data_IF_484391040149
#
_entry.id   IF_484391040149
#
_cell.length_a   1.000
_cell.length_b   1.000
_cell.length_c   1.000
_cell.angle_alpha   90.00
_cell.angle_beta   90.00
_cell.angle_gamma   90.00
#
_symmetry.space_group_name_H-M   'P 1'
#
loop_
_entity.id
_entity.type
_entity.pdbx_description
1 polymer ?
#
# COMPACT_ATOMS: atom_id res chain seq x y z
N UNK A 1 10.24 -33.91 14.11
CA UNK A 1 10.82 -33.19 15.32
C UNK A 1 9.72 -31.81 15.68
N UNK A 2 9.35 -31.88 16.52
CA UNK A 2 8.11 -31.10 16.72
C UNK A 2 8.50 -29.72 17.83
N UNK A 3 7.99 -28.64 16.83
CA UNK A 3 9.12 -27.36 17.66
C UNK A 3 7.94 -27.13 18.97
N UNK A 4 8.74 -26.60 20.04
CA UNK A 4 8.27 -26.29 21.31
C UNK A 4 7.60 -25.06 21.69
N UNK A 5 6.66 -25.11 22.02
CA UNK A 5 5.41 -24.17 22.26
C UNK A 5 5.96 -22.90 22.22
N UNK A 6 7.02 -22.28 22.81
CA UNK A 6 7.71 -21.38 22.94
C UNK A 6 8.28 -20.59 21.54
N UNK A 7 8.71 -22.04 20.91
CA UNK A 7 9.37 -21.72 19.79
C UNK A 7 8.50 -21.15 18.53
N UNK A 8 7.32 -21.74 18.33
CA UNK A 8 5.98 -21.41 17.61
C UNK A 8 5.66 -19.86 18.08
N UNK A 9 5.52 -19.34 19.42
CA UNK A 9 5.41 -18.27 19.97
C UNK A 9 6.29 -17.07 19.46
N UNK A 10 7.23 -17.01 19.62
CA UNK A 10 8.32 -16.35 19.07
C UNK A 10 8.22 -16.43 17.29
N UNK A 11 7.95 -17.58 16.43
CA UNK A 11 8.00 -17.39 15.25
C UNK A 11 6.95 -16.40 14.93
N UNK A 12 5.49 -16.76 15.42
CA UNK A 12 4.26 -16.16 15.12
C UNK A 12 4.55 -14.27 15.31
N UNK A 13 5.39 -14.04 16.71
CA UNK A 13 5.80 -12.38 16.94
C UNK A 13 6.42 -12.26 15.64
N UNK A 14 7.63 -13.17 15.40
CA UNK A 14 8.46 -12.77 14.36
C UNK A 14 8.02 -12.15 13.49
N UNK A 15 6.87 -12.89 12.80
CA UNK A 15 6.40 -13.17 11.47
C UNK A 15 5.42 -11.81 11.30
N UNK A 16 4.73 -11.79 12.40
CA UNK A 16 3.87 -10.31 12.52
C UNK A 16 3.99 -9.54 12.48
N UNK A 17 5.53 -9.18 13.74
CA UNK A 17 6.53 -7.81 13.35
C UNK A 17 7.02 -7.55 11.98
N UNK A 18 7.10 -8.47 10.91
CA UNK A 18 7.82 -8.54 9.69
C UNK A 18 6.96 -8.15 9.10
N UNK A 19 5.59 -8.45 9.25
CA UNK A 19 4.17 -8.57 8.02
C UNK A 19 3.95 -6.59 8.37
N UNK A 20 3.94 -6.45 9.45
CA UNK A 20 3.60 -4.84 10.00
C UNK A 20 4.81 -3.76 9.55
N UNK A 21 5.69 -4.79 9.66
CA UNK A 21 7.27 -3.52 8.94
C UNK A 21 7.23 -3.84 7.81
N UNK A 22 7.19 -4.23 6.66
CA UNK A 22 6.08 -4.53 5.65
C UNK A 22 5.18 -3.93 4.76
N UNK A 23 4.02 -3.66 6.08
CA UNK A 23 2.71 -2.51 5.58
C UNK A 23 3.37 -1.53 5.69
N UNK A 24 4.53 -1.00 6.70
CA UNK A 24 4.89 0.59 6.99
C UNK A 24 5.89 0.73 5.42
N UNK A 25 6.64 -0.03 5.29
CA UNK A 25 7.47 -0.06 4.08
C UNK A 25 6.64 0.35 2.59
N UNK A 26 5.41 -0.07 2.08
CA UNK A 26 4.98 0.19 1.13
C UNK A 26 4.47 1.23 1.39
N UNK A 27 3.86 2.73 2.47
CA UNK A 27 3.85 4.16 2.50
C UNK A 27 5.16 4.36 2.40
N UNK A 28 6.17 4.24 2.75
CA UNK A 28 7.61 4.67 2.37
C UNK A 28 7.77 4.83 0.95
N UNK A 29 7.71 3.46 0.09
CA UNK A 29 8.00 3.18 -0.88
C UNK A 29 6.87 4.43 -1.90
N UNK A 30 5.47 4.49 -1.53
CA UNK A 30 4.32 5.10 -2.18
C UNK A 30 5.32 6.42 -1.87
N UNK A 31 5.77 6.95 -1.29
CA UNK A 31 6.13 8.53 -0.91
C UNK A 31 7.79 8.92 -1.68
N UNK A 32 8.04 7.83 -1.46
CA UNK A 32 9.40 8.19 -2.63
C UNK A 32 9.78 8.09 -4.28
N UNK A 33 8.87 6.92 -4.51
CA UNK A 33 8.59 6.72 -5.80
C UNK A 33 7.38 8.50 -6.32
N UNK A 34 6.42 8.57 -5.91
CA UNK A 34 5.56 9.73 -5.77
C UNK A 34 6.34 11.07 -6.11
N UNK A 35 7.25 11.81 -5.17
CA UNK A 35 8.47 12.28 -5.19
C UNK A 35 9.38 12.09 -6.20
N UNK A 36 9.86 10.84 -7.03
CA UNK A 36 10.56 11.09 -7.75
C UNK A 36 9.76 10.61 -9.07
N UNK A 37 8.58 10.53 -9.19
CA UNK A 37 7.91 10.83 -10.29
C UNK A 37 7.22 11.98 -10.33
N UNK A 38 7.16 12.69 -9.53
CA UNK A 38 6.62 14.48 -9.84
C UNK A 38 8.26 15.01 -10.29
N UNK A 39 9.61 14.16 -9.54
CA UNK A 39 10.56 15.36 -10.19
C UNK A 39 11.34 14.89 -11.77
N UNK A 40 10.81 13.64 -11.77
CA UNK A 40 10.83 13.44 -13.61
C UNK A 40 9.92 13.80 -14.38
N UNK A 41 8.78 14.30 -13.65
CA UNK A 41 8.02 15.47 -15.05
C UNK A 41 8.81 17.06 -14.98
N UNK A 42 8.58 17.29 -13.78
CA UNK A 42 9.24 18.68 -14.23
C UNK A 42 10.59 18.91 -14.79
N UNK A 43 11.24 17.97 -14.75
CA UNK A 43 12.63 17.60 -15.48
C UNK A 43 12.31 17.45 -16.58
N UNK A 44 11.38 16.71 -17.60
CA UNK A 44 10.96 16.60 -18.77
C UNK A 44 10.04 18.13 -19.16
N UNK A 45 9.48 18.75 -18.16
CA UNK A 45 9.03 20.38 -18.69
C UNK A 45 9.84 21.01 -19.15
N UNK A 46 11.51 20.61 -18.50
CA UNK A 46 12.21 21.58 -18.49
C UNK A 46 13.43 21.80 -19.81
N UNK A 47 13.42 20.86 -20.19
CA UNK A 47 14.77 20.01 -21.12
C UNK A 47 13.42 20.48 -22.60
N UNK A 48 12.08 20.36 -22.22
CA UNK A 48 11.36 20.71 -23.64
C UNK A 48 11.27 22.38 -24.21
N UNK A 49 11.76 21.90 -25.48
CA UNK A 49 11.90 23.14 -26.29
C UNK A 49 10.68 23.58 -27.37
N UNK A 50 10.09 22.35 -27.62
CA UNK A 50 8.65 22.20 -28.19
C UNK A 50 7.75 22.34 -27.53
N UNK A 51 6.48 22.94 -27.95
CA UNK A 51 5.15 22.91 -27.26
C UNK A 51 4.58 21.25 -27.43
N UNK A 52 4.44 20.42 -26.24
CA UNK A 52 3.88 18.84 -26.25
C UNK A 52 2.35 19.23 -26.63
N UNK A 53 2.14 20.30 -26.63
CA UNK A 53 0.74 21.03 -25.92
C UNK A 53 -0.30 21.84 -27.06
N UNK A 54 -0.65 21.06 -28.33
CA UNK A 54 -1.09 22.15 -29.64
C UNK A 54 -2.32 22.10 -29.49
N UNK A 55 -3.24 21.13 -28.73
CA UNK A 55 -4.66 20.84 -28.29
C UNK A 55 -5.19 20.92 -27.37
N UNK A 56 -6.33 21.15 -26.85
CA UNK A 56 -6.92 21.82 -25.55
C UNK A 56 -7.12 19.65 -24.67
N UNK A 57 -7.24 19.04 -26.03
CA UNK A 57 -7.45 17.57 -25.24
C UNK A 57 -5.97 16.84 -24.96
N UNK A 58 -4.76 17.81 -25.55
CA UNK A 58 -3.29 17.24 -24.66
C UNK A 58 -3.06 17.58 -23.64
N UNK A 59 -4.18 18.96 -23.12
CA UNK A 59 -3.86 19.58 -21.68
C UNK A 59 -4.88 18.69 -20.52
N UNK A 60 -5.56 17.57 -21.23
CA UNK A 60 -6.75 17.19 -19.92
C UNK A 60 -5.65 15.84 -20.32
N UNK A 61 -5.25 15.11 -21.06
CA UNK A 61 -3.87 13.89 -20.89
C UNK A 61 -2.81 14.13 -19.99
N UNK A 62 -2.50 15.41 -20.45
CA UNK A 62 -1.26 15.68 -19.18
C UNK A 62 -1.92 16.12 -18.12
N UNK A 63 -3.10 16.24 -17.48
CA UNK A 63 -3.59 16.50 -16.33
C UNK A 63 -3.67 14.89 -15.63
N UNK A 64 -4.23 14.14 -16.69
CA UNK A 64 -4.54 12.75 -16.46
C UNK A 64 -3.01 11.87 -15.70
N UNK A 65 -2.27 12.20 -16.58
CA UNK A 65 -1.26 11.13 -16.89
C UNK A 65 -0.23 11.71 -15.40
N UNK A 66 -0.28 13.02 -14.77
CA UNK A 66 0.10 13.82 -14.03
C UNK A 66 -0.75 13.09 -12.57
N UNK A 67 -2.28 13.35 -12.63
CA UNK A 67 -2.64 13.56 -11.11
C UNK A 67 -2.74 11.75 -11.13
N UNK A 68 -3.56 11.17 -12.36
CA UNK A 68 -4.07 9.61 -11.91
C UNK A 68 -3.24 9.10 -10.96
N UNK A 69 -1.57 8.83 -11.43
CA UNK A 69 -0.60 8.10 -10.93
C UNK A 69 -0.39 8.52 -9.38
N UNK A 70 -0.41 9.93 -9.32
CA UNK A 70 -0.68 10.50 -7.47
C UNK A 70 -1.48 10.38 -6.78
N UNK A 71 -2.82 10.10 -7.27
CA UNK A 71 -3.92 9.95 -6.76
C UNK A 71 -3.87 8.26 -6.21
N UNK A 72 -3.13 7.01 -7.11
CA UNK A 72 -3.05 5.87 -7.13
C UNK A 72 -2.09 5.35 -5.56
N UNK A 73 -0.90 6.52 -5.81
CA UNK A 73 0.11 6.11 -4.86
C UNK A 73 -0.74 7.16 -3.60
N UNK A 74 -1.51 7.98 -3.38
CA UNK A 74 -1.99 8.30 -1.93
C UNK A 74 -3.16 7.32 -1.61
N UNK A 75 -3.43 6.41 -2.52
CA UNK A 75 -4.46 5.57 -2.62
C UNK A 75 -3.65 4.66 -1.86
N UNK A 76 -2.58 3.90 -2.05
CA UNK A 76 -1.50 3.38 -1.10
C UNK A 76 -1.33 3.38 0.09
N UNK A 77 -1.47 5.22 0.74
CA UNK A 77 -1.21 5.39 2.02
C UNK A 77 -3.12 5.39 2.66
N UNK A 78 -4.08 5.32 2.15
CA UNK A 78 -5.36 5.32 2.80
C UNK A 78 -5.54 4.13 3.28
N UNK A 79 -5.86 5.16 4.91
CA UNK A 79 -6.02 3.89 5.85
C UNK A 79 -7.48 3.01 5.87
N UNK A 80 -7.07 2.15 5.13
CA UNK A 80 -8.14 0.71 4.27
C UNK A 80 -8.42 -0.21 5.92
N UNK A 81 -8.47 0.25 6.59
CA UNK A 81 -8.99 -1.03 7.88
C UNK A 81 -10.20 -1.51 7.78
N UNK A 82 -11.24 -0.53 7.15
CA UNK A 82 -12.61 -1.19 6.87
C UNK A 82 -13.05 -1.54 5.60
N UNK A 83 -11.71 -2.21 4.61
CA UNK A 83 -11.76 -3.15 3.37
C UNK A 83 -10.74 -4.53 4.07
N UNK A 84 -10.65 -4.19 4.97
CA UNK A 84 -10.10 -5.56 5.44
C UNK A 84 -11.13 -6.38 5.79
N UNK A 85 -11.04 -7.81 5.19
CA UNK A 85 -12.57 -8.36 5.03
C UNK A 85 -12.28 -8.55 6.35
N UNK A 86 -13.68 -9.04 7.41
CA UNK A 86 -13.59 -9.52 8.49
C UNK A 86 -13.23 -11.53 8.74
N UNK A 87 -11.93 -11.08 8.50
CA UNK A 87 -11.38 -12.35 8.12
C UNK A 87 -12.30 -13.76 8.93
N UNK A 88 -13.11 -14.43 8.19
CA UNK A 88 -13.88 -15.72 8.84
C UNK A 88 -13.86 -15.62 9.77
N UNK A 89 -14.52 -15.16 11.08
CA UNK A 89 -14.33 -15.26 12.26
C UNK A 89 -14.67 -16.98 12.59
N UNK A 90 -13.78 -17.51 13.15
CA UNK A 90 -14.16 -18.46 13.65
C UNK A 90 -14.54 -18.01 15.03
N UNK A 91 -15.39 -17.37 14.83
CA UNK A 91 -16.01 -16.30 16.00
C UNK A 91 -16.04 -16.62 17.87
N UNK A 92 -15.32 -17.48 17.93
CA UNK A 92 -15.67 -18.14 19.31
C UNK A 92 -14.20 -18.11 19.93
N UNK A 93 -12.88 -17.84 19.70
CA UNK A 93 -11.80 -18.15 20.36
C UNK A 93 -11.15 -17.17 20.39
N UNK A 94 -11.57 -15.70 19.46
CA UNK A 94 -10.50 -14.87 18.70
C UNK A 94 -10.93 -13.60 19.15
N UNK A 95 -10.23 -12.89 20.73
CA UNK A 95 -10.67 -11.50 21.49
C UNK A 95 -10.59 -10.55 20.60
N UNK A 96 -9.43 -10.39 20.20
CA UNK A 96 -8.91 -9.45 19.00
C UNK A 96 -8.10 -8.11 20.11
N UNK A 97 -7.14 -8.77 21.27
CA UNK A 97 -6.95 -8.15 22.10
C UNK A 97 -5.50 -7.23 21.63
N UNK A 98 -4.76 -7.44 20.79
CA UNK A 98 -4.24 -6.65 20.64
C UNK A 98 -4.06 -5.00 19.89
N UNK A 99 -5.72 -5.37 19.17
CA UNK A 99 -6.13 -3.68 19.01
C UNK A 99 -7.40 -3.84 18.56
N UNK A 100 -8.23 -3.09 19.92
CA UNK A 100 -9.40 -2.98 20.24
C UNK A 100 -10.36 -1.87 19.76
N UNK A 101 -11.22 -1.17 19.66
CA UNK A 101 -11.62 0.03 19.42
C UNK A 101 -11.87 0.22 20.79
N UNK A 102 -11.97 1.99 21.67
CA UNK A 102 -12.34 1.53 22.69
C UNK A 102 -13.82 1.57 23.14
N UNK A 103 -14.49 1.51 22.14
CA UNK A 103 -15.99 1.24 22.86
C UNK A 103 -16.20 -0.25 22.73
N UNK A 104 -15.03 -1.24 22.45
CA UNK A 104 -14.99 -2.63 22.77
C UNK A 104 -14.91 -3.39 23.89
N UNK A 105 -13.61 -2.84 24.86
CA UNK A 105 -13.40 -2.86 26.00
C UNK A 105 -13.69 -1.66 26.55
N UNK A 106 -13.96 -1.70 28.27
CA UNK A 106 -14.62 -0.77 29.12
C UNK A 106 -13.70 -0.58 30.08
N UNK A 107 -12.52 -1.53 30.53
CA UNK A 107 -12.15 -0.78 31.42
C UNK A 107 -10.49 -2.22 31.43
N UNK A 108 -9.72 -1.53 32.26
CA UNK A 108 -8.47 -2.42 32.02
C UNK A 108 -8.42 -3.85 32.62
N UNK A 109 -9.29 -3.47 33.61
CA UNK A 109 -9.63 -4.84 34.51
C UNK A 109 -10.33 -5.99 33.70
N UNK A 110 -11.34 -5.38 32.73
CA UNK A 110 -11.91 -6.19 31.68
C UNK A 110 -10.55 -7.02 30.56
N UNK A 111 -9.93 -5.60 30.17
CA UNK A 111 -8.83 -6.41 29.22
C UNK A 111 -7.54 -7.43 29.77
N UNK A 112 -7.07 -7.47 31.23
CA UNK A 112 -6.83 -8.31 31.73
C UNK A 112 -7.09 -9.43 31.77
N UNK A 113 -8.79 -9.64 32.71
CA UNK A 113 -9.42 -10.91 32.95
C UNK A 113 -9.42 -11.65 31.09
N UNK A 114 -9.51 -10.58 30.33
CA UNK A 114 -9.68 -11.76 28.74
C UNK A 114 -8.47 -11.76 28.37
N UNK A 115 -7.17 -11.49 29.19
CA UNK A 115 -5.99 -11.83 28.44
C UNK A 115 -5.46 -13.41 29.10
N UNK A 116 -6.00 -13.57 30.13
CA UNK A 116 -6.12 -14.54 31.16
C UNK A 116 -6.64 -16.00 30.40
N UNK A 117 -7.95 -15.75 29.56
CA UNK A 117 -8.42 -16.86 28.96
C UNK A 117 -8.18 -16.71 27.54
N UNK A 118 -7.39 -15.83 27.03
CA UNK A 118 -6.89 -15.98 25.54
C UNK A 118 -6.02 -17.31 25.41
N UNK A 119 -6.04 -18.20 23.96
CA UNK A 119 -5.32 -18.60 23.46
C UNK A 119 -4.45 -17.85 22.57
N UNK A 120 -3.16 -17.55 23.03
CA UNK A 120 -2.25 -16.83 22.60
C UNK A 120 -1.76 -16.54 21.28
N UNK A 121 -1.93 -18.01 20.33
CA UNK A 121 -1.53 -18.56 19.56
C UNK A 121 -2.08 -18.21 19.04
N UNK A 122 -3.62 -18.69 18.80
CA UNK A 122 -4.80 -18.15 18.12
C UNK A 122 -5.12 -16.95 17.57
N UNK A 123 -4.80 -15.86 19.12
CA UNK A 123 -4.55 -14.73 18.61
C UNK A 123 -3.72 -13.81 17.85
N UNK A 124 -2.52 -14.63 17.47
CA UNK A 124 -1.09 -13.72 17.41
C UNK A 124 -1.64 -14.12 15.90
N UNK A 125 -2.17 -15.98 15.59
CA UNK A 125 -1.98 -16.45 14.34
C UNK A 125 -3.39 -15.64 13.54
N UNK A 126 -4.32 -14.59 13.93
CA UNK A 126 -5.38 -14.04 13.16
C UNK A 126 -4.73 -12.82 13.18
N UNK A 127 -3.97 -12.02 13.87
CA UNK A 127 -3.42 -10.64 13.56
C UNK A 127 -2.41 -10.93 12.46
N UNK A 128 -1.54 -11.75 12.77
CA UNK A 128 -0.56 -12.22 11.62
C UNK A 128 -1.57 -12.30 10.37
N UNK A 129 -3.13 -13.06 9.89
CA UNK A 129 -3.56 -13.20 9.01
C UNK A 129 -3.99 -11.77 8.49
N UNK A 130 -5.16 -11.17 9.10
CA UNK A 130 -5.36 -10.11 9.41
C UNK A 130 -3.70 -9.01 8.35
N UNK A 131 -2.65 -8.84 9.05
CA UNK A 131 -2.25 -7.93 8.59
C UNK A 131 -1.17 -8.26 7.24
N UNK A 132 -0.95 -9.78 7.36
CA UNK A 132 -1.12 -10.03 5.92
C UNK A 132 -2.04 -10.12 4.50
N UNK A 133 -2.54 -9.82 4.69
CA UNK A 133 -4.07 -9.41 4.14
C UNK A 133 -3.98 -8.07 3.72
N UNK A 134 -3.63 -7.30 4.15
CA UNK A 134 -3.34 -5.36 4.32
C UNK A 134 -2.07 -5.41 3.86
N UNK A 135 -0.87 -6.24 4.14
CA UNK A 135 0.42 -6.14 3.24
C UNK A 135 0.10 -6.18 1.84
N UNK A 136 -0.96 -7.35 1.33
CA UNK A 136 -0.79 -7.90 -0.22
C UNK A 136 -2.25 -6.85 -0.74
N UNK A 137 -2.97 -6.24 -0.13
CA UNK A 137 -3.74 -5.12 -0.50
C UNK A 137 -2.68 -3.62 -0.94
N UNK A 138 -1.82 -3.24 0.23
CA UNK A 138 -0.74 -2.66 -0.12
C UNK A 138 0.03 -2.78 -1.52
N UNK A 139 0.93 -3.74 -1.35
CA UNK A 139 0.93 -4.59 -2.71
C UNK A 139 0.99 -4.28 -4.13
N UNK A 140 -0.48 -4.40 -4.45
CA UNK A 140 -1.52 -4.50 -5.03
C UNK A 140 -1.54 -3.28 -5.92
N UNK A 141 -2.39 -2.08 -4.79
CA UNK A 141 -2.15 -0.89 -5.06
C UNK A 141 -0.76 -0.16 -5.22
N UNK A 142 0.52 -0.45 -4.83
CA UNK A 142 1.52 0.39 -5.73
C UNK A 142 1.88 -0.23 -7.05
N UNK A 143 1.73 -1.85 -6.57
CA UNK A 143 2.13 -2.33 -8.07
C UNK A 143 0.91 -1.76 -9.32
N UNK A 144 0.13 -0.88 -9.17
CA UNK A 144 -1.37 -0.18 -9.80
C UNK A 144 -0.53 1.07 -10.30
N UNK A 145 -0.42 1.60 -9.03
CA UNK A 145 0.77 3.04 -9.13
C UNK A 145 1.62 3.28 -9.86
N UNK A 146 2.70 2.58 -9.88
CA UNK A 146 3.58 2.30 -10.62
C UNK A 146 3.53 2.17 -11.62
N UNK A 147 2.32 0.94 -11.85
CA UNK A 147 2.45 0.68 -13.62
C UNK A 147 1.80 1.85 -14.50
N UNK A 148 0.45 2.65 -14.06
CA UNK A 148 0.04 3.51 -14.51
C UNK A 148 0.89 4.83 -14.61
N UNK A 149 2.26 5.06 -13.41
CA UNK A 149 3.12 6.44 -13.58
C UNK A 149 3.86 5.83 -14.91
N UNK A 150 4.29 4.40 -14.66
CA UNK A 150 5.07 3.97 -15.81
C UNK A 150 4.81 4.55 -17.62
N UNK A 151 3.44 3.95 -17.30
CA UNK A 151 2.66 3.98 -19.00
C UNK A 151 2.48 5.34 -18.82
N UNK A 152 1.96 6.09 -17.91
CA UNK A 152 2.20 7.50 -18.16
C UNK A 152 3.53 8.40 -18.53
N UNK A 153 4.52 7.72 -18.44
CA UNK A 153 5.82 8.19 -18.45
C UNK A 153 6.29 7.86 -20.22
N UNK A 154 5.92 6.91 -20.59
CA UNK A 154 5.84 5.79 -21.75
C UNK A 154 5.14 6.50 -22.84
N UNK A 155 4.02 6.96 -22.30
CA UNK A 155 3.11 8.13 -23.59
C UNK A 155 3.77 9.15 -23.57
N UNK A 156 4.39 9.76 -22.54
CA UNK A 156 4.73 11.71 -23.27
C UNK A 156 6.33 11.41 -23.81
N UNK A 157 6.89 10.06 -23.56
CA UNK A 157 8.39 9.49 -24.61
C UNK A 157 8.20 9.58 -25.69
N UNK A 158 6.54 8.60 -25.96
CA UNK A 158 6.56 8.48 -27.25
C UNK A 158 5.85 9.68 -28.08
N UNK A 159 5.40 10.25 -27.12
CA UNK A 159 4.73 11.91 -27.66
C UNK A 159 5.17 12.61 -28.17
N UNK A 160 6.83 13.18 -27.10
CA UNK A 160 7.79 13.73 -27.40
C UNK A 160 9.14 13.11 -28.77
N UNK A 161 8.91 11.80 -29.06
CA UNK A 161 10.22 11.36 -30.07
C UNK A 161 9.45 11.36 -31.54
N UNK A 162 7.41 11.13 -31.78
CA UNK A 162 7.19 11.04 -32.52
C UNK A 162 6.98 12.27 -33.71
N UNK A 163 7.11 13.19 -33.14
CA UNK A 163 7.32 14.42 -34.40
C UNK A 163 8.95 14.49 -34.66
N UNK A 164 9.73 13.96 -34.07
CA UNK A 164 11.67 13.83 -35.04
C UNK A 164 11.28 12.58 -35.42
N UNK A 165 10.55 11.49 -35.16
CA UNK A 165 10.62 10.18 -36.19
C UNK A 165 9.93 10.76 -37.90
N UNK A 166 9.36 11.55 -37.65
CA UNK A 166 8.38 11.78 -38.86
C UNK A 166 8.84 12.99 -39.34
N UNK A 167 9.89 13.94 -39.08
CA UNK A 167 11.07 15.06 -39.80
C UNK A 167 12.14 14.42 -40.60
N UNK A 168 12.30 13.02 -40.18
CA UNK A 168 13.19 12.30 -40.53
C UNK A 168 12.94 11.13 -41.63
N UNK A 169 11.63 10.82 -41.89
CA UNK A 169 10.83 10.22 -42.93
C UNK A 169 10.75 10.89 -44.63
#
# INVERSE_FOLDING_TARGET
MQSTEDEKLKFLYAALKEAQDNVRNYDTKAQIVSIGYLFTIGAISKVQTQSLFNAPLDIIMMWAIIIFPLILFAAVLYPTRKMAPSVKRGRKAVKALFYFHPSEVVSVDEYVNQLDEVDIEQELSYELFKVSVLRDLKRVRFLRALFFASLGLICLFIKQIFPYLLSLS
#
